data_IF_223810700089
#
_entry.id   IF_223810700089
#
_cell.length_a   1.000
_cell.length_b   1.000
_cell.length_c   1.000
_cell.angle_alpha   90.00
_cell.angle_beta   90.00
_cell.angle_gamma   90.00
#
_symmetry.space_group_name_H-M   'P 1'
#
loop_
_entity.id
_entity.type
_entity.pdbx_description
1 polymer ?
#
# COMPACT_ATOMS: atom_id res chain seq x y z
N UNK A 1 16.62 26.79 2.61
CA UNK A 1 16.89 26.30 1.16
C UNK A 1 17.03 25.28 0.78
N UNK A 2 16.80 24.24 1.67
CA UNK A 2 16.39 22.92 1.41
C UNK A 2 15.52 22.05 2.07
N UNK A 3 13.98 22.92 1.81
CA UNK A 3 12.88 22.17 2.59
C UNK A 3 11.42 22.37 1.35
N UNK A 4 11.81 22.42 0.77
CA UNK A 4 10.16 23.12 -0.23
C UNK A 4 10.63 22.08 -1.43
N UNK A 5 11.44 20.79 -1.50
CA UNK A 5 10.79 19.86 -2.40
C UNK A 5 10.62 18.74 -2.50
N UNK A 6 9.73 18.88 -1.23
CA UNK A 6 8.64 17.74 -1.03
C UNK A 6 7.20 17.92 -0.93
N UNK A 7 6.83 19.17 -1.15
CA UNK A 7 5.37 19.49 -1.51
C UNK A 7 4.83 19.56 -2.05
N UNK A 8 5.54 20.02 -3.44
CA UNK A 8 5.10 19.84 -4.83
C UNK A 8 5.22 18.51 -5.23
N UNK A 9 6.27 17.64 -5.19
CA UNK A 9 6.36 16.13 -5.35
C UNK A 9 4.75 15.27 -5.60
N UNK A 10 3.92 15.63 -4.19
CA UNK A 10 3.12 14.86 -3.52
C UNK A 10 1.95 15.28 -4.41
N UNK A 11 1.55 16.50 -4.25
CA UNK A 11 -0.08 16.89 -4.70
C UNK A 11 0.22 16.50 -6.80
N UNK A 12 1.50 16.43 -6.87
CA UNK A 12 1.51 15.81 -9.09
C UNK A 12 1.44 14.53 -9.02
N UNK A 13 1.26 13.71 -7.80
CA UNK A 13 0.84 12.44 -7.72
C UNK A 13 -0.64 12.14 -7.37
N UNK A 14 -0.96 13.17 -6.19
CA UNK A 14 -2.07 12.23 -6.23
C UNK A 14 -3.39 13.32 -6.99
N UNK A 15 -2.30 14.44 -7.98
CA UNK A 15 -3.14 15.16 -9.33
C UNK A 15 -3.65 13.95 -10.55
N UNK A 16 -1.89 13.30 -10.38
CA UNK A 16 -1.99 12.12 -11.62
C UNK A 16 -2.81 10.74 -11.25
N UNK A 17 -3.14 10.48 -9.84
CA UNK A 17 -4.06 9.03 -9.29
C UNK A 17 -5.24 9.77 -9.39
N UNK A 18 -5.78 11.22 -9.22
CA UNK A 18 -7.08 11.87 -9.48
C UNK A 18 -7.62 11.46 -10.43
N UNK A 19 -7.09 11.87 -11.04
CA UNK A 19 -7.28 11.70 -12.69
C UNK A 19 -7.78 10.19 -13.84
N UNK A 20 -7.50 9.37 -12.63
CA UNK A 20 -7.96 8.28 -13.04
C UNK A 20 -9.30 8.06 -12.32
N UNK A 21 -10.10 7.90 -12.68
CA UNK A 21 -11.63 7.47 -12.04
C UNK A 21 -11.35 6.13 -10.90
N UNK A 22 -10.66 6.19 -10.05
CA UNK A 22 -10.27 4.71 -9.32
C UNK A 22 -11.52 4.92 -7.70
N UNK A 23 -12.84 5.68 -7.64
CA UNK A 23 -13.63 5.51 -6.88
C UNK A 23 -14.83 4.29 -7.45
N UNK A 24 -14.65 3.57 -8.84
CA UNK A 24 -15.46 3.04 -8.97
C UNK A 24 -15.47 1.43 -9.68
N UNK A 25 -13.78 1.18 -9.58
CA UNK A 25 -13.58 0.09 -10.05
C UNK A 25 -12.79 -1.00 -9.41
N UNK A 26 -11.84 -0.74 -8.04
CA UNK A 26 -11.83 -1.72 -7.32
C UNK A 26 -12.66 -2.64 -6.46
N UNK A 27 -13.08 -3.53 -6.62
CA UNK A 27 -13.49 -4.54 -5.17
C UNK A 27 -12.08 -5.13 -3.91
N UNK A 28 -12.52 -4.51 -3.41
CA UNK A 28 -11.14 -4.65 -1.98
C UNK A 28 -11.28 -6.14 -2.12
N UNK A 29 -9.89 -6.25 -2.18
CA UNK A 29 -9.50 -8.06 -2.09
C UNK A 29 -9.38 -8.02 -0.94
N UNK A 30 -9.18 -7.54 0.25
CA UNK A 30 -9.21 -7.77 1.21
C UNK A 30 -10.60 -7.51 2.60
N UNK A 31 -10.95 -8.34 3.00
CA UNK A 31 -12.00 -8.52 3.60
C UNK A 31 -12.17 -7.51 5.29
N UNK A 32 -13.16 -6.92 5.45
CA UNK A 32 -12.96 -5.64 6.65
C UNK A 32 -12.90 -6.80 7.66
N UNK A 33 -13.70 -7.71 7.91
CA UNK A 33 -13.61 -8.56 9.37
C UNK A 33 -12.08 -9.07 9.81
N UNK A 34 -11.20 -9.39 8.61
CA UNK A 34 -9.83 -9.94 9.14
C UNK A 34 -9.19 -8.43 9.70
N UNK A 35 -9.42 -7.30 9.12
CA UNK A 35 -8.74 -6.09 9.74
C UNK A 35 -9.13 -5.12 10.79
N UNK A 36 -10.55 -5.91 10.87
CA UNK A 36 -11.13 -5.51 12.38
C UNK A 36 -10.50 -6.10 13.33
N UNK A 37 -10.04 -7.81 13.26
CA UNK A 37 -9.59 -8.68 13.85
C UNK A 37 -7.95 -8.09 14.60
N UNK A 38 -7.61 -7.34 13.66
CA UNK A 38 -6.02 -7.23 13.55
C UNK A 38 -5.93 -5.91 15.20
N UNK A 39 -6.87 -5.15 14.70
CA UNK A 39 -7.11 -4.54 15.31
C UNK A 39 -7.66 -4.85 17.21
N UNK A 40 -8.63 -5.75 17.35
CA UNK A 40 -8.99 -7.01 18.48
C UNK A 40 -7.76 -7.39 18.93
N UNK A 41 -7.18 -7.49 18.21
CA UNK A 41 -5.93 -8.84 18.89
C UNK A 41 -4.80 -7.43 19.01
N UNK A 42 -4.64 -6.15 18.45
CA UNK A 42 -3.89 -5.59 19.15
C UNK A 42 -4.47 -4.51 20.14
N UNK A 43 -5.08 -4.80 20.59
CA UNK A 43 -5.69 -4.68 22.23
C UNK A 43 -6.76 -3.55 21.99
N UNK A 44 -7.69 -2.79 20.75
CA UNK A 44 -8.45 -2.31 20.44
C UNK A 44 -9.76 -3.17 21.15
N UNK A 45 -10.39 -1.83 22.51
CA UNK A 45 -12.15 -2.64 22.73
C UNK A 45 -12.83 -2.32 22.14
N UNK A 46 -12.92 -1.27 20.59
CA UNK A 46 -14.06 -0.56 19.99
C UNK A 46 -13.17 -0.18 18.56
N UNK A 47 -13.76 -0.32 17.55
CA UNK A 47 -13.16 0.12 16.62
C UNK A 47 -14.73 0.37 15.62
N UNK A 48 -14.25 1.83 14.81
CA UNK A 48 -14.81 2.29 13.67
C UNK A 48 -14.70 1.44 12.16
N UNK A 49 -15.96 1.28 11.83
CA UNK A 49 -15.42 0.97 10.70
C UNK A 49 -14.86 1.85 9.19
N UNK A 50 -15.02 2.94 9.55
CA UNK A 50 -13.98 4.13 9.35
C UNK A 50 -12.76 3.44 9.00
N UNK A 51 -12.45 3.19 10.77
CA UNK A 51 -10.90 2.63 10.43
C UNK A 51 -10.27 1.75 10.11
N UNK A 52 -11.46 0.79 10.03
CA UNK A 52 -10.89 -0.68 9.36
C UNK A 52 -11.34 -0.23 7.26
N UNK A 53 -11.72 0.44 7.18
CA UNK A 53 -11.82 0.70 5.70
C UNK A 53 -10.67 1.22 5.49
N UNK A 54 -10.05 2.44 6.27
CA UNK A 54 -8.81 3.29 5.81
C UNK A 54 -7.77 2.22 6.01
N UNK A 55 -7.39 1.26 7.20
CA UNK A 55 -6.43 0.60 7.45
C UNK A 55 -6.34 -0.95 6.02
N UNK A 56 -7.51 -1.36 5.41
CA UNK A 56 -7.36 -2.19 4.51
C UNK A 56 -6.87 -1.21 3.51
N UNK A 57 -7.31 -0.15 3.10
CA UNK A 57 -7.06 0.49 1.98
C UNK A 57 -5.39 0.40 1.53
N UNK A 58 -5.14 1.28 3.06
CA UNK A 58 -3.45 0.87 3.02
C UNK A 58 -2.56 0.03 2.88
N UNK A 59 -3.03 -0.95 3.64
CA UNK A 59 -2.52 -2.62 3.50
C UNK A 59 -2.53 -2.86 2.00
N UNK A 60 -3.88 -2.90 1.35
CA UNK A 60 -3.86 -3.09 0.05
C UNK A 60 -3.04 -2.27 -0.87
N UNK A 61 -3.03 -1.06 -0.70
CA UNK A 61 -1.97 -0.05 -1.65
C UNK A 61 -0.54 -0.60 -1.49
N UNK A 62 0.05 -0.81 -0.42
CA UNK A 62 1.05 -1.75 0.47
C UNK A 62 1.52 -2.99 -0.63
N UNK A 63 0.49 -3.59 -0.43
CA UNK A 63 0.46 -4.97 -1.08
C UNK A 63 0.92 -4.90 -2.87
N UNK A 64 0.12 -3.76 -3.44
CA UNK A 64 0.03 -3.56 -4.52
C UNK A 64 1.85 -3.23 -5.24
N UNK A 65 2.21 -2.26 -4.54
CA UNK A 65 3.12 -1.76 -4.83
C UNK A 65 4.64 -2.73 -4.23
N UNK A 66 4.83 -3.79 -3.22
CA UNK A 66 5.10 -4.93 -2.75
C UNK A 66 5.31 -5.98 -4.76
N UNK A 67 3.71 -6.05 -4.73
CA UNK A 67 3.63 -7.37 -5.75
C UNK A 67 4.38 -6.73 -7.31
N UNK A 68 4.19 -5.66 -7.62
CA UNK A 68 4.49 -4.94 -8.63
C UNK A 68 5.93 -4.73 -8.53
N UNK A 69 6.80 -4.39 -7.66
CA UNK A 69 8.38 -4.50 -7.26
C UNK A 69 8.49 -5.67 -7.16
N UNK A 70 8.31 -6.77 -6.64
CA UNK A 70 8.85 -8.32 -6.80
C UNK A 70 8.24 -8.84 -8.09
N UNK A 71 7.50 -8.56 -9.06
CA UNK A 71 7.46 -8.71 -10.43
C UNK A 71 9.16 -8.32 -10.80
N UNK A 72 9.06 -7.05 -10.63
CA UNK A 72 10.18 -6.37 -11.68
C UNK A 72 11.73 -7.36 -11.21
N UNK A 73 11.62 -7.29 -10.20
CA UNK A 73 12.99 -8.09 -9.43
C UNK A 73 12.90 -9.57 -10.27
N UNK A 74 11.79 -10.36 -10.06
CA UNK A 74 11.90 -11.55 -10.82
C UNK A 74 12.26 -11.41 -12.45
N UNK A 75 11.44 -10.38 -13.10
CA UNK A 75 12.27 -10.24 -14.19
C UNK A 75 13.43 -9.49 -14.42
N UNK A 76 13.96 -8.82 -13.75
CA UNK A 76 15.37 -8.78 -13.74
C UNK A 76 16.30 -9.97 -13.57
N UNK A 77 15.89 -10.83 -12.66
CA UNK A 77 16.33 -12.30 -12.76
C UNK A 77 16.05 -13.03 -13.47
N UNK A 78 15.49 -13.13 -14.84
CA UNK A 78 15.33 -13.74 -15.68
C UNK A 78 14.17 -15.37 -15.61
N UNK A 79 13.79 -15.33 -14.71
CA UNK A 79 12.38 -15.71 -13.26
C UNK A 79 11.11 -15.55 -13.78
N UNK A 80 10.33 -16.48 -13.90
CA UNK A 80 8.77 -16.29 -14.21
C UNK A 80 7.79 -16.70 -12.86
N UNK A 81 8.30 -17.20 -11.90
CA UNK A 81 8.27 -17.65 -10.90
C UNK A 81 8.40 -16.32 -9.51
N UNK A 82 7.46 -15.87 -9.19
CA UNK A 82 7.78 -14.65 -8.10
C UNK A 82 8.06 -15.27 -6.72
N UNK A 83 9.48 -15.65 -6.03
CA UNK A 83 10.00 -16.61 -5.07
C UNK A 83 9.50 -15.50 -3.38
N UNK A 84 9.99 -16.36 -2.17
CA UNK A 84 9.34 -15.03 -0.66
C UNK A 84 10.90 -15.09 -0.95
N UNK A 85 11.71 -15.21 -1.32
CA UNK A 85 13.31 -13.86 -1.67
C UNK A 85 13.07 -12.71 -2.01
N UNK A 86 11.83 -12.93 -3.27
CA UNK A 86 11.92 -11.60 -4.56
C UNK A 86 10.96 -10.52 -3.31
N UNK A 87 10.23 -10.80 -2.88
CA UNK A 87 8.82 -10.29 -1.68
C UNK A 87 9.77 -9.28 -0.57
N UNK A 88 10.61 -10.62 0.39
CA UNK A 88 11.26 -10.26 1.57
C UNK A 88 12.32 -9.10 0.80
N UNK A 89 13.12 -9.13 -0.52
CA UNK A 89 14.11 -8.36 -0.69
C UNK A 89 13.46 -6.92 -0.72
N UNK A 90 12.24 -6.72 -1.40
CA UNK A 90 11.37 -5.61 -1.54
C UNK A 90 10.95 -5.10 -0.46
N UNK A 91 11.32 -5.71 0.42
CA UNK A 91 10.88 -4.60 1.84
C UNK A 91 12.02 -3.86 2.42
N UNK A 92 13.27 -4.44 2.14
CA UNK A 92 14.33 -3.45 2.39
C UNK A 92 14.45 -2.45 1.49
N UNK A 93 13.93 -2.06 0.19
CA UNK A 93 14.23 -1.47 -0.85
C UNK A 93 12.66 -0.69 -0.40
N UNK A 94 11.62 -0.65 0.13
CA UNK A 94 10.31 0.04 0.53
C UNK A 94 10.89 0.68 1.84
N UNK A 95 11.75 1.89 1.97
CA UNK A 95 11.25 3.14 2.64
C UNK A 95 10.57 3.61 2.71
N UNK A 96 9.38 4.25 4.21
CA UNK A 96 9.03 4.95 3.43
C UNK A 96 7.40 4.70 3.09
N UNK A 97 6.44 4.16 4.35
CA UNK A 97 4.84 3.84 3.89
C UNK A 97 4.81 5.62 3.87
N UNK A 98 4.36 6.70 2.95
CA UNK A 98 3.45 7.93 3.07
C UNK A 98 2.15 7.91 3.57
N UNK A 99 2.54 8.13 4.88
CA UNK A 99 1.57 8.62 5.94
C UNK A 99 1.11 9.91 5.34
N UNK A 100 0.03 9.57 4.79
CA UNK A 100 -0.49 10.94 4.37
C UNK A 100 -1.78 10.94 4.94
N UNK A 101 -1.81 11.37 6.29
CA UNK A 101 -2.55 12.20 7.88
C UNK A 101 -2.80 13.58 6.97
#
# INVERSE_FOLDING_TARGET
MFLDLGRNYFVELKNRFKALSWSSLVMPEIPLAPVDRIFKKAGAERVGEDAVQALRDILESIAYDLANRSIEMSKHANRKTITAEDVRAVVRIIRCVPLSV
#
